data_IF_291734773830
#
_entry.id   IF_291734773830
#
_cell.length_a   1.000
_cell.length_b   1.000
_cell.length_c   1.000
_cell.angle_alpha   90.00
_cell.angle_beta   90.00
_cell.angle_gamma   90.00
#
_symmetry.space_group_name_H-M   'P 1'
#
loop_
_entity.id
_entity.type
_entity.pdbx_description
1 polymer ?
#
# COMPACT_ATOMS: atom_id res chain seq x y z
N UNK A 1 -17.39 21.60 -48.53
CA UNK A 1 -17.73 20.15 -47.93
C UNK A 1 -16.41 19.23 -48.64
N UNK A 2 -15.53 19.38 -47.87
CA UNK A 2 -14.25 17.90 -48.52
C UNK A 2 -13.96 16.90 -47.83
N UNK A 3 -14.02 16.00 -47.84
CA UNK A 3 -13.95 14.58 -47.33
C UNK A 3 -13.16 14.82 -47.70
N UNK A 4 -11.90 14.40 -46.03
CA UNK A 4 -10.42 13.84 -46.19
C UNK A 4 -10.78 12.40 -45.78
N UNK A 5 -10.15 11.17 -46.17
CA UNK A 5 -10.46 10.02 -45.45
C UNK A 5 -8.80 9.67 -45.13
N UNK A 6 -8.55 9.51 -43.52
CA UNK A 6 -7.68 9.05 -42.85
C UNK A 6 -7.35 8.14 -42.72
N UNK A 7 -6.49 7.95 -43.95
CA UNK A 7 -5.53 6.49 -43.83
C UNK A 7 -4.63 6.84 -42.77
N UNK A 8 -4.94 6.69 -41.62
CA UNK A 8 -4.01 6.64 -40.15
C UNK A 8 -3.15 5.45 -40.16
N UNK A 9 -2.68 5.50 -40.46
CA UNK A 9 -1.62 3.81 -40.15
C UNK A 9 -1.18 4.45 -38.61
N UNK A 10 -2.11 3.69 -37.92
CA UNK A 10 -1.32 3.53 -36.73
C UNK A 10 -0.72 2.42 -36.40
N UNK A 11 0.54 2.54 -36.08
CA UNK A 11 1.64 1.72 -35.86
C UNK A 11 0.95 1.77 -34.24
N UNK A 12 0.35 0.30 -34.09
CA UNK A 12 0.24 0.04 -32.71
C UNK A 12 1.14 -0.98 -31.96
N UNK A 13 2.56 -0.12 -31.72
CA UNK A 13 3.27 -0.98 -30.41
C UNK A 13 2.39 -1.47 -29.24
N UNK A 14 1.64 -2.16 -29.42
CA UNK A 14 0.90 -2.58 -28.30
C UNK A 14 2.14 -3.14 -26.80
N UNK A 15 2.37 -2.53 -26.27
CA UNK A 15 3.18 -2.54 -25.15
C UNK A 15 1.75 -2.40 -24.06
N UNK A 16 0.78 -3.43 -23.75
CA UNK A 16 -0.04 -3.53 -22.79
C UNK A 16 0.02 -2.37 -21.35
N UNK A 17 -1.19 -1.64 -21.77
CA UNK A 17 -1.44 -0.65 -20.49
C UNK A 17 -0.30 0.58 -21.02
N UNK A 18 -0.35 1.34 -21.67
CA UNK A 18 0.07 2.98 -21.61
C UNK A 18 -1.35 3.84 -21.30
N UNK A 19 -1.38 3.75 -20.24
CA UNK A 19 -2.35 4.89 -19.69
C UNK A 19 -2.13 6.20 -19.93
N UNK A 20 -0.94 6.62 -20.50
CA UNK A 20 -0.68 8.24 -20.61
C UNK A 20 -1.15 9.00 -21.81
N UNK A 21 -2.05 9.75 -21.45
CA UNK A 21 -2.34 10.39 -22.23
C UNK A 21 -2.07 11.88 -22.57
N UNK A 22 -2.14 12.81 -23.39
CA UNK A 22 -2.17 13.93 -23.22
C UNK A 22 -3.72 15.06 -23.09
N UNK A 23 -4.01 15.55 -22.43
CA UNK A 23 -5.09 16.38 -21.75
C UNK A 23 -5.08 17.63 -22.56
N UNK A 24 -6.14 18.27 -23.94
CA UNK A 24 -5.92 19.56 -23.81
C UNK A 24 -6.39 20.41 -23.36
N UNK A 25 -5.92 21.39 -22.60
CA UNK A 25 -7.01 22.74 -22.21
C UNK A 25 -6.44 24.16 -22.44
N UNK A 26 -7.39 24.96 -21.86
CA UNK A 26 -6.90 26.36 -22.98
C UNK A 26 -6.13 27.01 -21.26
N UNK A 27 -5.64 27.75 -21.46
CA UNK A 27 -4.72 27.95 -20.57
C UNK A 27 -3.08 28.59 -20.73
N UNK A 28 -2.01 29.68 -19.99
CA UNK A 28 -0.63 29.44 -20.01
C UNK A 28 -0.03 28.84 -18.36
N UNK A 29 0.98 28.67 -18.23
CA UNK A 29 1.67 28.67 -16.98
C UNK A 29 2.11 30.06 -16.61
N UNK A 30 2.08 29.97 -15.42
CA UNK A 30 1.99 31.09 -14.95
C UNK A 30 3.61 31.17 -13.32
N UNK A 31 3.59 29.98 -13.24
CA UNK A 31 5.03 29.40 -12.78
C UNK A 31 5.75 27.96 -12.74
N UNK A 32 6.69 27.86 -12.95
CA UNK A 32 7.32 26.59 -13.41
C UNK A 32 8.27 26.16 -13.52
N UNK A 33 9.02 24.78 -12.34
CA UNK A 33 10.35 24.02 -12.71
C UNK A 33 10.66 24.52 -14.24
N UNK A 34 11.67 24.66 -14.67
CA UNK A 34 12.19 25.21 -16.28
C UNK A 34 12.27 24.37 -17.24
N UNK A 35 11.98 25.39 -18.01
CA UNK A 35 11.14 24.76 -19.37
C UNK A 35 12.69 24.49 -20.14
N UNK A 36 12.51 23.70 -21.62
CA UNK A 36 13.04 23.69 -22.70
C UNK A 36 12.41 24.27 -23.74
N UNK A 37 12.93 24.79 -24.79
CA UNK A 37 12.06 25.76 -25.63
C UNK A 37 12.39 25.17 -27.47
N UNK A 38 11.39 25.02 -27.88
CA UNK A 38 11.51 24.53 -29.56
C UNK A 38 10.65 25.18 -30.23
N UNK A 39 11.25 25.56 -31.58
CA UNK A 39 10.63 25.88 -32.80
C UNK A 39 9.70 25.44 -33.25
N UNK A 40 8.51 24.90 -32.95
CA UNK A 40 7.32 23.62 -34.01
C UNK A 40 6.58 24.05 -33.87
N UNK A 41 5.33 23.35 -34.45
CA UNK A 41 4.20 23.36 -34.63
C UNK A 41 3.40 22.86 -33.08
N UNK A 42 1.97 23.06 -33.13
CA UNK A 42 1.86 22.40 -31.87
C UNK A 42 1.54 21.03 -31.54
N UNK A 43 1.26 20.26 -32.90
CA UNK A 43 1.08 19.25 -32.97
C UNK A 43 1.96 18.11 -32.69
N UNK A 44 3.65 18.62 -33.14
CA UNK A 44 4.77 18.05 -32.56
C UNK A 44 5.14 18.23 -31.16
N UNK A 45 4.69 20.09 -30.44
CA UNK A 45 5.30 20.44 -29.65
C UNK A 45 4.22 19.04 -28.18
N UNK A 46 3.21 18.94 -28.35
CA UNK A 46 2.33 17.68 -27.47
C UNK A 46 2.73 16.60 -27.72
N UNK A 47 3.18 16.16 -28.70
CA UNK A 47 3.72 14.97 -29.38
C UNK A 47 5.27 14.62 -28.80
N UNK A 48 5.72 15.66 -28.75
CA UNK A 48 7.58 15.56 -28.20
C UNK A 48 7.47 15.38 -26.60
N UNK A 49 6.45 15.97 -26.18
CA UNK A 49 6.17 16.21 -24.30
C UNK A 49 5.90 14.71 -24.11
N UNK A 50 4.79 13.90 -25.07
CA UNK A 50 4.16 12.96 -25.26
C UNK A 50 5.22 11.54 -24.82
N UNK A 51 6.43 12.01 -25.96
CA UNK A 51 7.41 10.53 -26.03
C UNK A 51 9.05 10.93 -24.38
N UNK A 52 8.65 12.61 -24.24
CA UNK A 52 9.79 12.82 -23.19
C UNK A 52 9.01 12.50 -21.56
N UNK A 53 10.37 11.33 -21.34
CA UNK A 53 9.80 10.59 -19.96
C UNK A 53 9.85 12.03 -18.76
N UNK A 54 10.19 12.87 -19.58
CA UNK A 54 10.63 13.95 -17.89
C UNK A 54 9.75 15.10 -18.69
N UNK A 55 8.75 15.22 -19.59
CA UNK A 55 7.76 16.01 -19.72
C UNK A 55 6.40 15.67 -19.67
N UNK A 56 5.88 17.05 -18.53
CA UNK A 56 4.46 16.33 -17.72
C UNK A 56 3.74 17.68 -18.52
N UNK A 57 4.03 18.57 -18.96
CA UNK A 57 3.13 19.11 -19.77
C UNK A 57 3.85 20.16 -20.79
N UNK A 58 3.25 20.56 -22.12
CA UNK A 58 3.66 21.45 -23.14
C UNK A 58 2.87 22.78 -23.70
N UNK A 59 3.20 23.57 -23.23
CA UNK A 59 2.49 24.96 -23.85
C UNK A 59 3.17 25.25 -25.37
N UNK A 60 2.29 25.72 -26.08
CA UNK A 60 2.67 26.66 -27.53
C UNK A 60 1.97 27.86 -27.23
N UNK A 61 2.57 29.00 -28.31
CA UNK A 61 2.01 30.36 -28.20
C UNK A 61 2.91 30.47 -28.84
N UNK A 62 2.64 31.54 -30.08
CA UNK A 62 3.39 32.21 -31.16
C UNK A 62 4.21 31.40 -31.93
N UNK A 63 4.03 29.76 -32.39
CA UNK A 63 5.06 29.28 -32.98
C UNK A 63 6.25 28.54 -32.15
N UNK A 64 6.48 29.22 -30.84
CA UNK A 64 7.33 28.70 -30.01
C UNK A 64 6.48 27.57 -29.01
N UNK A 65 7.13 26.33 -28.93
CA UNK A 65 6.95 24.95 -27.94
C UNK A 65 7.51 25.25 -26.66
N UNK A 66 7.10 25.37 -25.58
CA UNK A 66 7.78 24.96 -24.10
C UNK A 66 7.17 24.03 -23.15
N UNK A 67 8.25 22.98 -23.40
CA UNK A 67 8.10 21.94 -22.46
C UNK A 67 8.86 21.79 -21.22
N UNK A 68 7.87 21.50 -19.88
CA UNK A 68 8.18 21.56 -18.57
C UNK A 68 7.87 20.14 -17.97
N UNK A 69 9.31 20.26 -17.40
CA UNK A 69 9.52 19.41 -16.84
C UNK A 69 8.49 19.08 -15.31
N UNK A 70 8.46 17.61 -14.92
CA UNK A 70 7.62 17.73 -13.79
C UNK A 70 8.12 17.89 -12.39
N UNK A 71 7.05 18.55 -11.97
CA UNK A 71 7.18 19.52 -10.80
C UNK A 71 5.83 20.52 -10.52
N UNK A 72 6.09 21.20 -9.23
CA UNK A 72 4.91 22.31 -9.40
C UNK A 72 5.02 23.40 -10.07
N UNK A 73 3.89 23.12 -10.96
CA UNK A 73 3.35 24.16 -11.92
C UNK A 73 2.24 24.90 -11.49
N UNK A 74 2.10 25.91 -11.91
CA UNK A 74 0.89 26.75 -11.62
C UNK A 74 0.00 27.54 -13.11
N UNK A 75 -0.89 27.09 -13.55
CA UNK A 75 -1.76 27.51 -14.69
C UNK A 75 -2.60 28.70 -14.26
N UNK A 76 -2.67 29.63 -15.52
CA UNK A 76 -3.51 30.36 -15.71
C UNK A 76 -4.98 29.67 -16.51
N UNK A 77 -6.19 29.68 -16.16
CA UNK A 77 -7.28 28.69 -16.85
C UNK A 77 -7.74 30.06 -17.64
N UNK A 78 -7.33 29.86 -18.90
CA UNK A 78 -8.19 30.77 -20.61
C UNK A 78 -8.82 30.43 -20.83
N UNK A 79 -9.64 31.50 -21.76
CA UNK A 79 -10.88 30.66 -23.29
C UNK A 79 -9.84 30.16 -24.39
N UNK A 80 -11.45 30.03 -24.84
CA UNK A 80 -10.94 29.65 -26.34
C UNK A 80 -10.42 30.74 -27.01
N UNK A 81 -10.88 31.65 -26.93
CA UNK A 81 -10.79 32.78 -27.86
C UNK A 81 -9.16 33.44 -27.56
N UNK A 82 -8.36 33.10 -26.45
CA UNK A 82 -7.39 33.51 -26.03
C UNK A 82 -5.87 32.66 -26.99
N UNK A 83 -6.40 31.63 -27.64
CA UNK A 83 -5.66 31.05 -28.16
C UNK A 83 -4.31 30.54 -28.10
N UNK A 84 -4.28 30.29 -26.49
CA UNK A 84 -2.90 29.55 -25.70
C UNK A 84 -3.62 28.42 -25.22
N UNK A 85 -2.87 27.43 -26.03
CA UNK A 85 -3.09 26.01 -25.31
C UNK A 85 -2.17 25.14 -24.30
N UNK A 86 -2.47 24.65 -24.03
CA UNK A 86 -1.99 23.52 -22.97
C UNK A 86 -2.08 21.84 -22.99
N UNK A 87 -1.04 21.33 -22.89
CA UNK A 87 -1.14 19.98 -23.57
C UNK A 87 -0.42 19.63 -22.10
N UNK A 88 -1.50 18.97 -20.97
CA UNK A 88 -0.91 18.24 -20.25
C UNK A 88 -1.01 16.84 -20.32
N UNK A 89 0.21 15.89 -19.22
CA UNK A 89 -0.05 14.81 -19.79
C UNK A 89 -0.41 14.11 -18.34
N UNK A 90 -1.43 13.28 -18.31
CA UNK A 90 -2.32 12.44 -17.75
C UNK A 90 -2.39 11.14 -17.60
N UNK A 91 -2.50 10.86 -16.73
CA UNK A 91 -2.26 9.05 -16.76
C UNK A 91 -4.24 8.62 -16.10
N UNK A 92 -4.74 8.46 -17.54
CA UNK A 92 -5.99 7.78 -17.72
C UNK A 92 -6.17 7.04 -17.78
N UNK A 93 -7.13 6.06 -17.06
CA UNK A 93 -8.25 4.72 -17.50
C UNK A 93 -9.00 4.47 -18.66
N UNK A 94 -9.78 5.63 -18.62
CA UNK A 94 -10.66 5.47 -20.11
C UNK A 94 -9.95 6.39 -21.52
N UNK A 95 -10.85 5.98 -22.58
CA UNK A 95 -10.30 6.79 -23.46
C UNK A 95 -11.05 8.38 -23.70
N UNK A 96 -11.89 8.32 -23.36
CA UNK A 96 -12.36 9.78 -22.94
C UNK A 96 -12.10 10.55 -22.32
N UNK A 97 -11.76 11.93 -22.36
CA UNK A 97 -11.14 12.75 -21.64
C UNK A 97 -11.96 13.23 -20.43
N UNK A 98 -11.97 13.33 -19.40
CA UNK A 98 -12.35 13.64 -18.04
C UNK A 98 -13.18 14.81 -18.01
N UNK A 99 -14.63 14.52 -17.12
CA UNK A 99 -15.34 15.74 -16.83
C UNK A 99 -14.71 16.91 -16.52
N UNK A 100 -13.70 16.46 -15.15
CA UNK A 100 -13.08 17.59 -14.88
C UNK A 100 -11.53 17.51 -14.98
N UNK A 101 -10.97 17.95 -16.40
CA UNK A 101 -9.24 18.28 -16.59
C UNK A 101 -8.55 18.83 -16.05
N UNK A 102 -9.30 19.36 -15.04
CA UNK A 102 -8.44 20.73 -14.13
C UNK A 102 -8.53 19.69 -12.50
N UNK A 103 -8.32 19.03 -12.24
CA UNK A 103 -8.97 18.22 -10.97
C UNK A 103 -8.41 16.83 -11.00
N UNK A 104 -8.01 16.50 -9.59
CA UNK A 104 -7.70 15.49 -9.42
C UNK A 104 -6.74 14.67 -9.15
N UNK A 105 -5.66 13.50 -9.12
CA UNK A 105 -5.35 13.00 -8.61
C UNK A 105 -4.07 12.01 -10.06
N UNK A 106 -3.03 12.18 -10.45
CA UNK A 106 -2.24 11.36 -11.25
C UNK A 106 -1.11 10.54 -10.62
N UNK A 107 -1.15 9.89 -10.71
CA UNK A 107 0.70 8.83 -10.77
C UNK A 107 1.43 8.33 -11.48
N UNK A 108 2.68 8.31 -11.88
CA UNK A 108 3.44 8.24 -12.32
C UNK A 108 4.67 8.06 -12.24
N UNK A 109 5.44 6.91 -12.88
CA UNK A 109 6.88 6.28 -12.38
C UNK A 109 7.89 6.99 -13.24
N UNK A 110 8.82 7.05 -13.05
CA UNK A 110 10.25 7.32 -13.03
C UNK A 110 11.14 6.75 -13.09
N UNK A 111 12.32 6.01 -13.29
CA UNK A 111 13.35 5.26 -12.58
C UNK A 111 13.38 5.03 -11.25
N UNK A 112 12.20 3.97 -10.95
CA UNK A 112 11.43 3.30 -9.94
C UNK A 112 10.90 4.07 -8.80
N UNK A 113 10.74 5.87 -9.29
CA UNK A 113 9.97 6.44 -8.23
C UNK A 113 8.22 6.68 -8.47
N UNK A 114 7.21 6.66 -7.85
CA UNK A 114 6.36 6.61 -7.82
C UNK A 114 6.24 8.01 -7.38
N UNK A 115 6.04 9.26 -8.48
CA UNK A 115 5.25 9.99 -8.10
C UNK A 115 3.55 10.57 -8.49
N UNK A 116 2.89 11.41 -7.51
CA UNK A 116 1.99 11.90 -7.22
C UNK A 116 2.06 13.39 -7.98
N UNK A 117 0.91 13.75 -8.82
CA UNK A 117 0.41 15.27 -9.12
C UNK A 117 -0.86 15.54 -8.77
N UNK A 118 -1.25 16.34 -7.76
CA UNK A 118 -2.02 16.60 -7.29
C UNK A 118 -2.63 17.86 -8.08
N UNK A 119 -3.97 17.98 -8.90
CA UNK A 119 -4.38 19.21 -9.98
C UNK A 119 -5.54 19.56 -8.68
N UNK A 120 -5.06 20.77 -8.36
CA UNK A 120 -6.36 21.67 -8.00
C UNK A 120 -6.54 22.69 -9.11
N UNK A 121 -8.15 23.18 -8.89
CA UNK A 121 -8.50 24.54 -9.26
C UNK A 121 -9.17 25.43 -9.04
N UNK A 122 -9.14 26.50 -8.94
CA UNK A 122 -9.76 27.66 -8.09
C UNK A 122 -10.92 28.28 -9.36
N UNK A 123 -10.68 27.60 -10.49
CA UNK A 123 -11.84 28.45 -11.61
C UNK A 123 -11.01 28.95 -12.26
N UNK A 124 -10.27 30.00 -11.99
CA UNK A 124 -9.18 30.97 -12.48
C UNK A 124 -7.40 30.24 -12.67
N UNK A 125 -7.17 29.57 -11.63
CA UNK A 125 -5.54 29.01 -11.67
C UNK A 125 -5.88 27.37 -11.38
N UNK A 126 -4.97 26.57 -12.15
CA UNK A 126 -4.88 25.64 -11.88
C UNK A 126 -3.11 25.03 -11.40
N UNK A 127 -3.62 24.66 -10.16
CA UNK A 127 -2.08 24.03 -9.50
C UNK A 127 -1.99 22.94 -9.37
N UNK A 128 -1.29 22.60 -10.27
CA UNK A 128 -0.52 20.94 -10.25
C UNK A 128 0.93 20.93 -9.15
N UNK A 129 0.77 19.86 -7.64
CA UNK A 129 1.80 19.49 -6.92
C UNK A 129 1.90 18.55 -6.45
N UNK A 130 3.22 18.61 -7.19
CA UNK A 130 4.43 17.38 -7.48
C UNK A 130 4.82 16.63 -5.95
N UNK A 131 4.05 15.23 -5.85
CA UNK A 131 5.30 14.69 -4.70
C UNK A 131 5.76 13.68 -4.85
N UNK A 132 6.39 13.19 -3.97
CA UNK A 132 7.17 11.82 -4.09
C UNK A 132 6.75 11.12 -3.26
N UNK A 133 5.94 9.32 -3.62
CA UNK A 133 4.88 8.96 -3.02
C UNK A 133 5.45 7.52 -2.81
N UNK A 134 5.79 6.60 -3.32
CA UNK A 134 6.70 5.65 -3.22
C UNK A 134 8.08 5.44 -3.94
N UNK A 135 9.42 5.73 -3.77
CA UNK A 135 10.62 4.87 -4.42
C UNK A 135 10.79 4.02 -3.81
N UNK A 136 10.68 2.24 -4.83
CA UNK A 136 11.40 1.40 -5.18
C UNK A 136 12.77 1.07 -4.65
N UNK A 137 12.97 0.50 -3.58
CA UNK A 137 14.42 0.78 -3.32
C UNK A 137 15.63 0.21 -4.65
N UNK A 138 16.36 1.00 -4.38
CA UNK A 138 16.89 0.85 -5.79
C UNK A 138 17.80 -0.65 -5.88
N UNK A 139 17.64 -1.45 -4.92
CA UNK A 139 18.26 -2.87 -4.98
C UNK A 139 17.15 -4.30 -4.74
N UNK A 140 16.98 -4.64 -6.15
CA UNK A 140 15.78 -6.29 -6.44
C UNK A 140 15.04 -6.37 -6.41
N UNK A 141 13.88 -4.79 -6.30
CA UNK A 141 12.39 -4.95 -6.42
C UNK A 141 12.60 -3.86 -7.82
N UNK A 142 11.06 -4.39 -8.00
CA UNK A 142 10.42 -3.24 -9.30
C UNK A 142 9.23 -2.66 -9.15
N UNK A 143 8.71 -1.68 -9.31
CA UNK A 143 7.56 -1.43 -9.54
C UNK A 143 6.77 -1.53 -10.49
N UNK A 144 5.47 -2.08 -10.26
CA UNK A 144 4.59 -2.46 -11.18
C UNK A 144 2.85 -1.40 -10.70
N UNK A 145 1.82 -1.57 -11.36
CA UNK A 145 0.83 -1.02 -11.21
C UNK A 145 -0.25 -2.28 -10.91
N UNK A 146 -0.98 -2.22 -9.85
CA UNK A 146 -2.12 -3.39 -9.84
C UNK A 146 -3.35 -2.71 -9.56
N UNK A 147 -4.19 -2.66 -10.73
CA UNK A 147 -5.62 -2.01 -10.30
C UNK A 147 -5.34 -0.19 -9.62
N UNK A 148 -5.35 -0.49 -7.98
CA UNK A 148 -5.42 0.88 -7.53
C UNK A 148 -4.52 0.54 -6.82
N UNK A 149 -3.78 -0.06 -7.05
CA UNK A 149 -2.28 -0.11 -6.35
C UNK A 149 -1.11 -0.16 -6.87
N UNK A 150 -0.34 0.66 -6.51
CA UNK A 150 1.57 1.12 -7.00
C UNK A 150 2.10 -0.13 -6.37
N UNK A 151 2.76 -1.34 -6.26
CA UNK A 151 3.44 -2.22 -5.70
C UNK A 151 4.77 -2.36 -6.08
N UNK A 152 5.57 -2.46 -5.50
CA UNK A 152 7.35 -2.71 -5.50
C UNK A 152 7.29 -3.78 -4.87
N UNK A 153 7.54 -5.04 -6.18
CA UNK A 153 7.75 -6.73 -6.41
C UNK A 153 9.44 -6.53 -6.50
N UNK A 154 9.61 -8.21 -6.11
CA UNK A 154 11.07 -8.80 -6.56
C UNK A 154 11.14 -10.16 -5.91
N UNK A 155 12.45 -10.95 -6.25
CA UNK A 155 12.36 -11.91 -6.36
C UNK A 155 13.54 -12.11 -5.01
N UNK A 156 13.25 -13.54 -3.70
CA UNK A 156 14.02 -13.72 -2.74
C UNK A 156 14.02 -14.99 -3.37
N UNK A 157 15.82 -15.31 -2.89
CA UNK A 157 16.54 -16.74 -3.43
C UNK A 157 16.80 -17.26 -1.60
N UNK A 158 16.59 -18.61 -2.09
CA UNK A 158 16.96 -19.30 -0.80
C UNK A 158 18.23 -20.06 -1.34
N UNK A 159 19.08 -19.90 0.10
CA UNK A 159 20.71 -20.75 0.08
C UNK A 159 20.65 -22.23 -0.32
N UNK A 160 19.42 -23.22 -0.66
CA UNK A 160 19.09 -24.07 -0.61
C UNK A 160 17.28 -24.41 -1.23
N UNK A 161 16.53 -25.31 -2.03
CA UNK A 161 15.27 -25.96 -2.31
C UNK A 161 14.56 -25.63 -1.25
N UNK A 162 13.85 -25.00 -0.80
CA UNK A 162 12.86 -24.89 0.13
C UNK A 162 10.89 -25.16 -0.15
N UNK A 163 10.40 -25.10 0.79
CA UNK A 163 9.22 -25.55 0.98
C UNK A 163 8.42 -24.23 1.23
N UNK A 164 7.15 -24.02 0.86
CA UNK A 164 6.14 -22.76 0.82
C UNK A 164 6.23 -21.76 1.82
N UNK A 165 6.67 -22.95 3.42
CA UNK A 165 6.57 -22.14 4.49
C UNK A 165 7.73 -21.45 4.69
N UNK A 166 8.25 -21.63 4.27
CA UNK A 166 9.77 -20.52 4.31
C UNK A 166 9.89 -19.96 3.10
N UNK A 167 9.13 -20.13 2.13
CA UNK A 167 8.95 -18.53 1.40
C UNK A 167 8.01 -17.60 2.31
N UNK A 168 6.86 -18.12 2.90
CA UNK A 168 6.03 -17.20 3.44
C UNK A 168 6.62 -16.50 4.61
N UNK A 169 7.49 -17.22 5.36
CA UNK A 169 8.66 -16.46 6.70
C UNK A 169 9.76 -15.86 5.78
N UNK A 170 10.11 -15.80 4.40
CA UNK A 170 11.34 -14.66 4.12
C UNK A 170 10.63 -13.48 3.20
N UNK A 171 9.43 -13.89 2.98
CA UNK A 171 8.24 -12.36 2.23
C UNK A 171 7.92 -11.75 3.54
N UNK A 172 7.88 -12.32 4.53
CA UNK A 172 7.31 -11.38 5.80
C UNK A 172 8.40 -11.20 6.76
N UNK A 173 9.68 -11.12 6.19
CA UNK A 173 10.57 -10.77 7.12
C UNK A 173 11.58 -9.55 6.26
N UNK A 174 11.96 -8.20 7.08
CA UNK A 174 13.05 -7.74 6.88
C UNK A 174 12.20 -6.55 5.93
N UNK A 175 11.34 -5.83 5.86
CA UNK A 175 10.93 -4.59 5.54
C UNK A 175 10.37 -5.34 4.14
N UNK A 176 9.65 -6.42 3.89
CA UNK A 176 8.77 -6.82 2.80
C UNK A 176 7.65 -7.32 3.68
N UNK A 177 6.65 -7.37 3.11
CA UNK A 177 4.77 -7.43 3.62
C UNK A 177 4.45 -8.80 2.92
N UNK A 178 4.26 -9.09 1.77
CA UNK A 178 4.33 -10.69 1.84
C UNK A 178 4.47 -11.58 0.66
N UNK A 179 4.24 -12.26 0.32
CA UNK A 179 4.34 -13.09 -0.67
C UNK A 179 4.18 -12.52 -1.57
N UNK A 180 4.57 -12.57 -3.00
CA UNK A 180 3.07 -11.97 -3.70
C UNK A 180 3.15 -13.30 -4.94
N UNK A 181 2.42 -12.35 -6.08
CA UNK A 181 3.18 -13.12 -8.03
C UNK A 181 2.38 -12.60 -8.41
N UNK A 182 2.60 -12.59 -10.54
CA UNK A 182 2.56 -12.35 -11.01
C UNK A 182 0.60 -11.77 -11.21
N UNK A 183 -0.30 -10.68 -11.61
CA UNK A 183 -1.03 -10.32 -12.00
C UNK A 183 -1.42 -9.86 -13.52
N UNK A 184 0.15 -9.97 -14.34
CA UNK A 184 -0.15 -9.61 -15.76
C UNK A 184 1.51 -10.04 -16.44
N UNK A 185 1.00 -10.54 -17.25
CA UNK A 185 2.71 -10.65 -18.08
C UNK A 185 3.70 -10.25 -17.96
N UNK A 186 3.69 -9.15 -17.59
CA UNK A 186 5.33 -7.62 -17.61
C UNK A 186 5.14 -8.23 -16.11
N UNK A 187 4.51 -8.90 -15.32
CA UNK A 187 4.81 -9.14 -13.86
C UNK A 187 5.34 -10.51 -14.01
N UNK A 188 5.11 -11.58 -14.64
CA UNK A 188 5.70 -13.03 -15.00
C UNK A 188 6.86 -12.65 -15.63
N UNK A 189 7.29 -12.34 -16.34
CA UNK A 189 8.24 -12.01 -16.79
C UNK A 189 9.31 -11.61 -16.33
N UNK A 190 9.38 -10.55 -15.66
CA UNK A 190 9.79 -9.72 -14.51
C UNK A 190 10.19 -11.11 -13.58
N UNK A 191 9.52 -11.62 -13.10
CA UNK A 191 9.59 -12.59 -12.05
C UNK A 191 10.43 -13.68 -12.69
N UNK A 192 10.26 -14.52 -13.61
CA UNK A 192 10.67 -15.52 -14.57
C UNK A 192 12.60 -15.02 -14.61
N UNK A 193 13.04 -14.12 -14.75
CA UNK A 193 13.87 -13.58 -15.49
C UNK A 193 14.46 -13.32 -14.07
N UNK A 194 14.24 -13.14 -12.85
CA UNK A 194 14.68 -12.96 -11.96
C UNK A 194 15.45 -14.89 -11.04
N UNK A 195 14.39 -15.56 -11.33
CA UNK A 195 15.03 -16.78 -10.85
C UNK A 195 15.93 -17.47 -11.20
N UNK A 196 16.96 -16.91 -11.65
CA UNK A 196 18.18 -16.96 -12.05
C UNK A 196 18.59 -18.85 -12.61
N UNK A 197 19.56 -19.31 -12.44
CA UNK A 197 20.10 -20.33 -13.37
C UNK A 197 19.67 -21.55 -13.02
N UNK A 198 19.95 -23.04 -13.41
CA UNK A 198 20.23 -24.15 -13.34
C UNK A 198 20.75 -24.22 -11.81
N UNK A 199 20.52 -25.00 -10.98
CA UNK A 199 21.05 -25.12 -9.61
C UNK A 199 21.18 -26.83 -9.48
N UNK A 200 22.32 -27.09 -9.61
CA UNK A 200 22.82 -28.77 -8.89
C UNK A 200 21.83 -29.19 -10.29
N UNK A 201 21.77 -28.94 -12.05
CA UNK A 201 21.16 -29.88 -12.66
C UNK A 201 19.75 -30.18 -12.71
N UNK A 202 19.17 -28.44 -11.69
CA UNK A 202 17.91 -28.93 -11.08
C UNK A 202 17.44 -27.63 -11.69
N UNK A 203 15.97 -27.90 -12.61
CA UNK A 203 15.25 -26.39 -12.81
C UNK A 203 14.67 -25.38 -11.59
N UNK A 204 15.50 -23.98 -11.88
CA UNK A 204 14.72 -23.00 -10.67
C UNK A 204 13.09 -22.64 -11.00
N UNK A 205 12.49 -22.72 -9.86
CA UNK A 205 10.86 -22.73 -9.83
C UNK A 205 10.81 -21.35 -9.03
N UNK A 206 10.34 -20.28 -8.85
CA UNK A 206 9.38 -19.93 -7.50
C UNK A 206 8.25 -19.85 -6.83
N UNK A 207 7.98 -19.87 -5.66
CA UNK A 207 6.88 -19.76 -4.97
C UNK A 207 6.12 -18.81 -5.49
N UNK A 208 4.89 -18.27 -5.49
CA UNK A 208 4.69 -17.23 -5.45
C UNK A 208 2.69 -17.95 -4.92
N UNK A 209 2.27 -16.09 -4.45
CA UNK A 209 1.07 -16.41 -3.21
C UNK A 209 -0.34 -17.31 -4.07
N UNK A 210 -0.67 -17.65 -2.85
CA UNK A 210 -2.17 -19.12 -2.91
C UNK A 210 -1.33 -19.97 -2.41
N UNK A 211 -1.62 -19.98 -1.22
CA UNK A 211 -1.53 -21.16 -0.17
C UNK A 211 -2.97 -21.98 0.10
N UNK A 212 -3.30 -22.73 -0.68
CA UNK A 212 -4.62 -23.65 -0.49
C UNK A 212 -5.65 -22.97 -1.05
N UNK A 213 -5.96 -22.03 -1.88
CA UNK A 213 -6.65 -20.97 -2.47
C UNK A 213 -6.75 -19.30 -1.65
N UNK A 214 -5.98 -19.45 -0.84
CA UNK A 214 -5.72 -18.34 -0.07
C UNK A 214 -4.86 -17.11 -0.28
N UNK A 215 -4.85 -16.15 -0.47
CA UNK A 215 -4.16 -14.95 -0.92
C UNK A 215 -3.45 -14.80 0.20
N UNK A 216 -1.98 -13.99 0.81
CA UNK A 216 -1.69 -13.38 1.68
C UNK A 216 -1.24 -11.65 1.16
N UNK A 217 -1.43 -11.47 -0.37
CA UNK A 217 -1.04 -10.67 -0.67
C UNK A 217 -2.37 -9.46 -0.89
N UNK A 218 -2.65 -8.77 -0.45
CA UNK A 218 -4.03 -8.08 -0.45
C UNK A 218 -4.11 -6.93 -1.28
N UNK A 219 -2.98 -7.00 -2.30
CA UNK A 219 -2.88 -6.10 -3.69
C UNK A 219 -3.06 -6.63 -4.68
N UNK A 220 -3.87 -8.24 -4.95
CA UNK A 220 -4.66 -8.77 -5.78
C UNK A 220 -5.30 -9.95 -5.29
N UNK A 221 -6.44 -9.79 -5.57
CA UNK A 221 -7.89 -10.93 -5.66
C UNK A 221 -7.74 -11.99 -5.92
N UNK A 222 -6.25 -12.60 -6.11
CA UNK A 222 -6.19 -14.10 -7.10
C UNK A 222 -5.71 -13.55 -8.03
N UNK A 223 -5.45 -14.40 -8.96
CA UNK A 223 -4.85 -14.76 -10.73
C UNK A 223 -5.97 -14.61 -11.83
N UNK A 224 -5.51 -13.76 -13.01
CA UNK A 224 -6.94 -14.01 -13.81
C UNK A 224 -6.46 -15.61 -15.08
N UNK A 225 -7.58 -16.16 -14.81
CA UNK A 225 -8.04 -17.32 -15.75
C UNK A 225 -6.50 -17.58 -16.68
N UNK A 226 -6.20 -16.75 -17.96
CA UNK A 226 -5.00 -16.62 -18.54
C UNK A 226 -4.00 -16.96 -18.08
N UNK A 227 -3.26 -16.66 -16.42
CA UNK A 227 -2.00 -16.83 -15.91
C UNK A 227 -2.26 -18.40 -15.54
N UNK A 228 -3.64 -18.91 -15.21
CA UNK A 228 -3.22 -19.97 -14.59
C UNK A 228 -3.09 -21.02 -16.02
N UNK A 229 -2.50 -22.29 -15.00
CA UNK A 229 -2.55 -23.68 -16.18
C UNK A 229 -3.43 -24.15 -16.21
N UNK A 230 -4.66 -24.81 -15.01
CA UNK A 230 -5.29 -25.47 -15.08
C UNK A 230 -6.72 -24.13 -15.34
N UNK A 231 -6.99 -23.59 -15.37
CA UNK A 231 -8.16 -22.23 -15.38
C UNK A 231 -8.69 -21.78 -13.86
N UNK A 232 -7.88 -22.56 -13.08
CA UNK A 232 -8.60 -22.85 -11.27
C UNK A 232 -7.42 -22.95 -10.11
N UNK A 233 -7.54 -22.03 -9.49
CA UNK A 233 -6.85 -22.00 -8.08
C UNK A 233 -7.34 -23.33 -6.98
N UNK A 234 -5.83 -24.30 -6.73
CA UNK A 234 -6.24 -25.50 -5.68
C UNK A 234 -6.72 -25.34 -4.46
N UNK A 235 -7.66 -25.65 -3.83
CA UNK A 235 -7.55 -25.53 -2.46
C UNK A 235 -6.67 -26.63 -1.25
N UNK A 236 -5.46 -27.26 -2.26
CA UNK A 236 -4.99 -28.41 -1.53
C UNK A 236 -3.49 -28.10 -1.60
N UNK A 237 -3.07 -27.51 -3.20
CA UNK A 237 -2.04 -27.42 -3.33
C UNK A 237 -1.57 -25.66 -3.33
N UNK A 238 -0.12 -25.42 -2.98
CA UNK A 238 0.60 -23.79 -3.54
C UNK A 238 0.82 -23.92 -4.92
N UNK A 239 0.80 -22.47 -4.94
CA UNK A 239 1.24 -22.23 -6.32
C UNK A 239 2.44 -21.90 -6.69
N UNK A 240 2.79 -21.76 -7.91
CA UNK A 240 4.33 -21.51 -8.46
C UNK A 240 4.86 -21.30 -10.07
N UNK A 241 5.69 -20.25 -10.38
CA UNK A 241 6.04 -20.50 -11.98
C UNK A 241 7.55 -20.65 -11.92
N UNK A 242 7.58 -21.13 -13.01
CA UNK A 242 8.76 -21.20 -13.70
C UNK A 242 8.99 -22.59 -14.58
N UNK A 243 7.63 -23.12 -14.32
CA UNK A 243 7.79 -24.82 -14.92
C UNK A 243 7.76 -24.58 -16.63
N UNK A 244 8.17 -25.29 -16.92
CA UNK A 244 7.96 -25.92 -18.67
C UNK A 244 6.73 -26.18 -18.72
N UNK A 245 5.70 -24.84 -19.06
CA UNK A 245 4.12 -25.14 -19.08
C UNK A 245 4.02 -25.22 -20.72
N UNK A 246 2.86 -26.25 -21.40
CA UNK A 246 2.38 -25.59 -22.43
C UNK A 246 0.94 -25.29 -22.52
N UNK A 247 0.56 -23.47 -22.63
CA UNK A 247 1.31 -22.88 -22.73
C UNK A 247 2.41 -22.41 -21.58
N UNK A 248 3.48 -21.97 -22.17
CA UNK A 248 4.88 -21.14 -21.20
C UNK A 248 4.09 -20.73 -20.21
N UNK A 249 4.75 -20.32 -19.05
CA UNK A 249 4.45 -18.78 -18.40
C UNK A 249 3.49 -18.69 -18.21
N UNK A 250 2.80 -20.03 -17.40
CA UNK A 250 1.88 -20.31 -16.03
C UNK A 250 2.16 -20.67 -14.76
N UNK A 251 0.91 -19.74 -13.89
CA UNK A 251 1.04 -20.11 -12.40
C UNK A 251 0.75 -21.68 -12.35
N UNK A 252 1.05 -22.53 -11.57
CA UNK A 252 0.72 -24.06 -11.30
C UNK A 252 0.70 -24.11 -9.90
N UNK A 253 0.32 -25.40 -9.50
CA UNK A 253 0.11 -26.19 -8.23
C UNK A 253 1.36 -27.13 -8.01
N UNK A 254 1.30 -27.36 -7.16
CA UNK A 254 2.14 -28.03 -6.17
C UNK A 254 2.27 -28.26 -4.58
N UNK A 255 2.65 -29.54 -3.80
CA UNK A 255 2.39 -30.07 -2.36
C UNK A 255 3.18 -28.92 -2.11
N UNK A 256 2.27 -28.34 -0.54
CA UNK A 256 3.09 -27.03 0.28
C UNK A 256 4.25 -27.61 0.79
N UNK A 257 4.50 -28.41 0.74
CA UNK A 257 5.60 -29.39 1.78
C UNK A 257 6.92 -29.78 0.61
N UNK A 258 6.38 -29.74 -0.81
CA UNK A 258 7.60 -30.34 -1.62
C UNK A 258 8.19 -29.21 -1.61
N UNK A 259 9.82 -29.39 -1.81
CA UNK A 259 11.01 -28.58 -1.49
C UNK A 259 11.69 -28.54 -3.05
N UNK A 260 11.52 -29.77 -3.68
CA UNK A 260 11.98 -30.18 -4.92
C UNK A 260 11.44 -31.65 -5.21
N UNK A 261 11.12 -31.97 -6.95
CA UNK A 261 10.67 -32.84 -7.36
C UNK A 261 11.57 -32.97 -8.47
N UNK A 262 11.96 -34.66 -8.58
CA UNK A 262 13.03 -35.04 -9.31
C UNK A 262 14.05 -33.71 -10.44
N UNK A 263 13.61 -33.04 -11.26
CA UNK A 263 14.65 -32.26 -11.97
C UNK A 263 14.32 -30.63 -11.47
N UNK A 264 13.25 -30.77 -10.78
CA UNK A 264 13.02 -29.51 -9.82
C UNK A 264 13.04 -28.68 -8.53
N UNK A 265 13.30 -27.54 -8.37
CA UNK A 265 13.91 -27.22 -7.11
C UNK A 265 13.56 -25.57 -7.12
N UNK A 266 12.53 -26.15 -6.22
CA UNK A 266 12.17 -24.17 -5.77
C UNK A 266 12.81 -23.25 -4.70
N UNK A 267 13.80 -22.50 -5.76
CA UNK A 267 14.75 -22.14 -4.84
C UNK A 267 14.36 -20.56 -4.64
N UNK A 268 13.23 -20.15 -4.50
CA UNK A 268 12.73 -18.74 -3.85
C UNK A 268 10.94 -18.25 -3.63
N UNK A 269 11.02 -17.39 -3.94
CA UNK A 269 9.40 -16.77 -4.05
C UNK A 269 9.43 -15.66 -4.30
N UNK A 270 8.57 -14.56 -5.14
CA UNK A 270 7.88 -13.43 -5.14
C UNK A 270 7.43 -13.22 -3.95
N UNK A 271 7.84 -11.88 -3.98
CA UNK A 271 7.82 -11.23 -2.83
C UNK A 271 7.39 -10.13 -3.01
N UNK A 272 6.05 -8.94 -2.21
CA UNK A 272 5.61 -7.63 -1.99
C UNK A 272 6.32 -6.87 -0.96
N UNK A 273 7.23 -5.76 -1.88
CA UNK A 273 7.73 -5.25 -0.87
C UNK A 273 7.24 -3.95 0.09
N UNK A 274 6.59 -3.37 -0.91
CA UNK A 274 5.72 -2.30 -0.08
C UNK A 274 4.67 -1.68 -1.08
N UNK A 275 3.37 -1.35 -0.81
CA UNK A 275 2.25 -0.72 -1.64
C UNK A 275 1.61 0.79 -1.36
N UNK A 276 0.79 1.19 -2.20
CA UNK A 276 0.33 2.26 -1.88
C UNK A 276 -0.92 1.85 -3.11
N UNK A 277 -1.76 2.17 -1.75
CA UNK A 277 -3.36 2.78 -2.40
C UNK A 277 -3.77 3.72 -2.71
N UNK A 278 -4.58 3.55 -3.70
CA UNK A 278 -5.19 4.91 -4.49
C UNK A 278 -6.44 5.10 -3.43
N UNK A 279 -6.49 5.62 -2.23
CA UNK A 279 -8.04 6.22 -2.26
C UNK A 279 -8.74 6.80 -3.43
N UNK A 280 -9.62 6.47 -4.41
CA UNK A 280 -10.73 6.80 -5.08
C UNK A 280 -12.24 6.49 -3.67
N UNK A 281 -12.08 7.90 -3.54
CA UNK A 281 -13.20 8.13 -2.97
C UNK A 281 -14.25 8.11 -4.03
N UNK A 282 -14.91 7.11 -3.77
CA UNK A 282 -16.49 6.94 -4.11
C UNK A 282 -17.10 7.70 -5.40
N UNK A 283 -17.88 7.49 -6.13
CA UNK A 283 -18.89 7.99 -7.43
C UNK A 283 -19.99 9.02 -6.78
N UNK A 284 -20.07 9.08 -5.48
CA UNK A 284 -21.01 10.34 -5.10
C UNK A 284 -20.28 11.38 -4.09
N UNK A 285 -19.82 12.49 -4.67
CA UNK A 285 -19.51 14.07 -3.73
C UNK A 285 -20.53 14.32 -2.92
N UNK A 286 -19.73 14.40 -1.93
CA UNK A 286 -20.65 15.06 -0.86
C UNK A 286 -20.98 16.51 -1.00
N UNK A 287 -21.73 17.28 -0.54
CA UNK A 287 -22.54 18.59 -1.67
C UNK A 287 -21.38 19.57 -1.29
N UNK A 288 -19.84 19.43 -0.36
CA UNK A 288 -18.61 20.67 -0.15
C UNK A 288 -17.81 19.34 -0.48
N UNK A 289 -17.32 19.43 -0.95
CA UNK A 289 -15.64 18.68 -1.39
C UNK A 289 -14.50 18.76 -0.10
N UNK A 290 -14.57 20.41 0.18
CA UNK A 290 -13.04 20.51 0.81
C UNK A 290 -13.33 20.72 2.56
N UNK A 291 -14.76 20.66 3.04
CA UNK A 291 -15.15 20.98 4.55
C UNK A 291 -14.83 19.82 4.75
N UNK A 292 -14.14 19.72 5.68
CA UNK A 292 -13.47 18.14 6.57
C UNK A 292 -12.89 17.81 7.31
N UNK A 293 -12.54 16.94 8.14
CA UNK A 293 -11.17 16.70 8.57
C UNK A 293 -10.43 15.75 7.94
N UNK A 294 -9.48 16.04 8.16
CA UNK A 294 -8.06 15.40 6.99
C UNK A 294 -7.15 14.58 7.82
N UNK A 295 -6.99 13.57 8.44
CA UNK A 295 -5.62 13.08 9.48
C UNK A 295 -4.67 12.23 8.61
N UNK A 296 -3.73 12.32 8.67
CA UNK A 296 -2.36 11.48 8.72
C UNK A 296 -1.16 11.63 9.38
N UNK A 297 -0.54 10.58 9.43
CA UNK A 297 0.39 9.95 10.63
C UNK A 297 1.43 9.73 9.88
N UNK A 298 2.50 10.47 10.82
CA UNK A 298 4.12 10.18 10.44
C UNK A 298 4.90 10.78 11.68
N UNK A 299 6.02 9.16 11.64
CA UNK A 299 6.90 9.25 13.02
C UNK A 299 6.10 8.78 14.16
N UNK A 300 4.94 8.47 14.29
CA UNK A 300 3.97 8.46 15.03
C UNK A 300 2.90 9.23 15.50
N UNK A 301 3.50 10.77 15.08
CA UNK A 301 2.28 11.98 15.02
C UNK A 301 1.19 12.06 14.13
N UNK A 302 0.08 12.25 14.82
CA UNK A 302 -1.02 12.30 14.23
C UNK A 302 -1.52 13.83 14.10
N UNK A 303 -1.38 14.29 12.52
CA UNK A 303 -1.95 15.65 11.68
C UNK A 303 -2.84 15.60 11.48
N UNK A 304 -3.58 16.33 12.20
CA UNK A 304 -5.31 16.63 11.81
C UNK A 304 -4.96 18.16 10.96
N UNK A 305 -5.58 18.04 10.33
CA UNK A 305 -6.08 19.29 9.28
C UNK A 305 -7.69 19.43 9.12
N UNK A 306 -8.23 20.59 9.58
CA UNK A 306 -9.92 20.76 10.14
C UNK A 306 -10.03 21.93 8.87
N UNK A 307 -10.74 21.78 7.89
CA UNK A 307 -10.63 22.86 6.52
C UNK A 307 -12.96 23.10 6.74
N UNK A 308 -12.61 24.23 7.48
CA UNK A 308 -14.04 24.74 7.29
C UNK A 308 -14.57 25.35 6.30
N UNK A 309 -15.45 26.09 5.68
CA UNK A 309 -15.72 27.45 4.73
C UNK A 309 -17.19 27.97 5.55
N UNK A 310 -16.90 29.75 5.45
CA UNK A 310 -18.09 30.03 6.05
C UNK A 310 -19.12 30.98 4.52
N UNK A 311 -18.34 30.32 3.30
CA UNK A 311 -18.40 30.72 2.04
C UNK A 311 -17.92 32.40 1.32
N UNK A 312 -16.90 32.25 2.30
CA UNK A 312 -16.33 33.58 1.60
C UNK A 312 -14.91 33.22 1.92
N UNK A 313 -14.46 32.22 2.71
CA UNK A 313 -12.92 32.57 3.45
C UNK A 313 -13.20 30.33 3.78
N UNK A 314 -12.06 30.16 3.50
CA UNK A 314 -11.29 29.07 3.65
C UNK A 314 -10.65 29.25 5.33
N UNK A 315 -11.09 28.57 6.45
CA UNK A 315 -10.33 28.15 7.55
C UNK A 315 -9.93 27.00 8.14
N UNK A 316 -8.51 27.13 7.57
CA UNK A 316 -7.67 25.71 7.41
C UNK A 316 -6.95 26.01 9.29
N UNK A 317 -7.43 25.54 9.80
CA UNK A 317 -6.80 25.10 10.90
C UNK A 317 -5.99 23.56 10.98
N UNK A 318 -4.58 23.72 11.42
CA UNK A 318 -3.90 22.55 11.70
C UNK A 318 -3.70 22.71 13.31
N UNK A 319 -4.09 20.94 13.12
CA UNK A 319 -3.61 20.42 14.92
C UNK A 319 -2.49 19.57 14.81
N UNK A 320 -1.30 19.73 15.15
CA UNK A 320 -0.51 18.31 15.66
C UNK A 320 -1.29 17.94 16.75
N UNK A 321 -1.50 16.65 16.53
CA UNK A 321 -2.17 16.19 18.06
C UNK A 321 -1.03 15.51 18.65
N UNK A 322 -0.09 15.79 18.96
CA UNK A 322 0.61 14.99 20.21
C UNK A 322 0.34 13.76 20.55
N UNK A 323 0.65 12.64 19.69
CA UNK A 323 0.06 11.42 19.95
C UNK A 323 0.97 10.47 21.64
N UNK A 324 0.37 9.81 21.78
CA UNK A 324 0.39 8.56 22.97
C UNK A 324 1.63 9.21 23.41
N UNK A 325 1.40 9.22 25.27
CA UNK A 325 2.46 9.56 25.91
C UNK A 325 3.41 8.63 26.24
N UNK A 326 4.95 9.08 26.56
CA UNK A 326 5.63 8.69 26.53
C UNK A 326 5.78 7.11 27.29
N UNK A 327 6.24 6.02 26.32
CA UNK A 327 6.38 4.72 26.75
C UNK A 327 4.93 4.06 26.22
N UNK A 328 4.30 4.48 25.25
CA UNK A 328 3.25 4.09 24.87
C UNK A 328 3.22 4.74 23.08
N UNK A 329 2.70 3.30 22.51
CA UNK A 329 2.87 3.47 20.99
C UNK A 329 1.44 3.19 20.08
N UNK A 330 1.39 4.07 19.18
CA UNK A 330 0.14 4.44 18.34
C UNK A 330 -0.17 3.28 17.20
N UNK A 331 -1.46 2.69 17.54
CA UNK A 331 -2.14 1.86 16.60
C UNK A 331 -2.74 2.01 15.49
N UNK A 332 -3.62 1.24 14.76
CA UNK A 332 -4.87 1.34 14.45
C UNK A 332 -5.50 0.50 14.28
N UNK A 333 -6.66 -0.10 14.51
CA UNK A 333 -7.79 -0.70 14.88
C UNK A 333 -9.06 -0.48 14.04
N UNK A 334 -9.06 -1.43 13.20
CA UNK A 334 -10.11 -0.94 12.10
C UNK A 334 -10.68 0.46 12.33
N UNK A 335 -12.01 1.13 13.19
CA UNK A 335 -12.44 2.32 13.35
C UNK A 335 -11.84 2.95 14.61
N UNK A 336 -10.70 2.95 14.97
CA UNK A 336 -9.96 3.80 16.02
C UNK A 336 -8.35 3.20 15.82
N UNK A 337 -8.10 4.90 16.68
CA UNK A 337 -6.81 5.00 17.15
C UNK A 337 -6.29 4.28 18.31
N UNK A 338 -5.57 4.22 18.47
CA UNK A 338 -5.22 3.38 20.35
C UNK A 338 -4.03 3.45 20.28
N UNK A 339 -3.68 4.46 21.75
CA UNK A 339 -2.38 3.90 22.53
C UNK A 339 -1.94 3.52 22.91
N UNK A 340 -1.25 2.13 22.73
CA UNK A 340 -0.99 1.39 23.81
C UNK A 340 0.42 1.17 24.58
N UNK A 341 0.78 0.53 25.43
CA UNK A 341 1.51 0.39 26.23
C UNK A 341 1.73 -0.82 27.20
N UNK A 342 2.46 -1.05 27.35
CA UNK A 342 3.13 -1.93 28.98
C UNK A 342 3.13 -1.24 30.49
N UNK A 343 2.50 -1.93 31.29
CA UNK A 343 2.83 -1.22 32.59
C UNK A 343 3.09 -2.05 33.47
N UNK A 344 4.10 -1.80 34.53
CA UNK A 344 4.95 -3.25 35.42
C UNK A 344 4.27 -3.09 36.44
N UNK A 345 4.00 -4.21 37.22
CA UNK A 345 4.09 -4.22 38.52
C UNK A 345 5.95 -3.90 39.12
N UNK A 346 5.53 -3.32 40.61
CA UNK A 346 6.46 -3.26 41.30
C UNK A 346 6.78 -4.60 42.05
N UNK A 347 5.55 -5.15 42.66
CA UNK A 347 6.31 -6.99 42.93
C UNK A 347 5.48 -7.65 41.55
N UNK A 348 4.83 -8.74 41.94
CA UNK A 348 3.44 -9.63 40.64
C UNK A 348 2.26 -8.77 41.45
N UNK A 349 1.45 -8.94 40.50
CA UNK A 349 -0.11 -8.72 40.73
C UNK A 349 -1.17 -9.36 40.03
N UNK A 350 -2.42 -9.54 40.71
CA UNK A 350 -3.94 -10.59 40.23
C UNK A 350 -4.39 -9.61 38.97
N UNK A 351 -5.14 -10.45 38.15
CA UNK A 351 -6.07 -9.28 36.90
C UNK A 351 -6.78 -8.03 36.90
N UNK A 352 -7.17 -8.55 39.03
CA UNK A 352 -7.74 -7.35 39.02
C UNK A 352 -6.68 -5.93 39.58
N UNK A 353 -5.71 -6.46 39.93
CA UNK A 353 -4.41 -5.56 40.34
C UNK A 353 -4.27 -5.01 38.80
N UNK A 354 -4.44 -5.62 37.49
CA UNK A 354 -3.99 -5.46 36.48
C UNK A 354 -4.37 -4.14 35.97
N UNK A 355 -6.27 -4.75 35.90
CA UNK A 355 -7.30 -3.40 35.74
C UNK A 355 -7.11 -2.58 36.11
N UNK A 356 -6.75 -2.28 37.88
CA UNK A 356 -6.50 -1.23 38.49
C UNK A 356 -5.60 -0.38 37.56
N UNK A 357 -3.97 -1.32 37.29
CA UNK A 357 -2.99 -0.62 37.47
C UNK A 357 -3.00 -0.01 35.42
N UNK A 358 -4.42 -0.54 34.83
CA UNK A 358 -4.62 0.12 33.23
C UNK A 358 -5.03 1.19 33.51
N UNK A 359 -6.19 1.37 34.80
CA UNK A 359 -7.43 2.40 34.85
C UNK A 359 -6.86 3.56 35.19
N UNK A 360 -5.30 3.89 36.28
CA UNK A 360 -4.78 4.72 37.13
C UNK A 360 -3.94 5.57 35.65
N UNK A 361 -3.58 6.76 36.60
CA UNK A 361 -2.66 7.52 35.66
C UNK A 361 -3.14 8.57 34.28
N UNK A 362 -4.69 8.14 34.19
CA UNK A 362 -5.36 8.13 32.85
C UNK A 362 -5.11 7.72 31.61
N UNK A 363 -4.80 5.98 32.56
CA UNK A 363 -4.47 4.82 31.15
C UNK A 363 -6.42 4.71 30.91
N UNK A 364 -6.69 3.90 30.26
CA UNK A 364 -8.35 4.02 29.96
C UNK A 364 -9.01 2.45 30.11
N UNK A 365 -7.98 1.21 29.91
CA UNK A 365 -8.06 0.00 30.41
C UNK A 365 -7.16 -0.94 30.24
N UNK A 366 -7.46 -2.20 30.61
CA UNK A 366 -6.75 -3.34 30.30
C UNK A 366 -6.67 -3.36 28.78
N UNK A 367 -6.19 -3.98 27.74
CA UNK A 367 -6.27 -4.15 26.67
C UNK A 367 -5.37 -5.71 26.20
N UNK A 368 -5.85 -5.96 25.37
CA UNK A 368 -4.82 -7.01 23.86
C UNK A 368 -4.38 -6.96 23.03
N UNK A 369 -3.65 -8.01 22.08
CA UNK A 369 -3.09 -7.29 21.18
C UNK A 369 -4.49 -7.47 19.81
N UNK A 370 -5.00 -6.18 19.53
CA UNK A 370 -5.54 -6.51 17.59
C UNK A 370 -4.86 -6.96 16.64
N UNK A 371 -3.62 -7.03 16.69
CA UNK A 371 -2.77 -7.42 15.43
C UNK A 371 -1.73 -8.04 15.79
N UNK A 372 -1.15 -8.28 14.71
CA UNK A 372 0.08 -9.03 15.37
C UNK A 372 1.33 -8.30 15.42
N UNK A 373 1.74 -7.59 15.04
CA UNK A 373 2.59 -5.57 15.46
C UNK A 373 2.13 -5.44 16.64
N UNK A 374 0.57 -5.50 17.46
CA UNK A 374 0.28 -5.00 18.71
C UNK A 374 1.01 -6.31 19.31
N UNK A 375 0.63 -7.38 19.41
CA UNK A 375 1.22 -8.81 19.84
C UNK A 375 2.69 -8.54 19.96
N UNK A 376 3.79 -7.93 19.19
CA UNK A 376 5.00 -7.85 19.08
C UNK A 376 5.35 -7.33 19.22
N UNK A 377 4.44 -5.92 19.33
CA UNK A 377 5.29 -4.41 20.82
C UNK A 377 4.89 -4.74 21.82
N UNK A 378 4.19 -5.57 22.79
CA UNK A 378 3.55 -6.05 24.27
C UNK A 378 5.07 -6.94 24.29
N UNK A 379 5.44 -7.61 23.25
CA UNK A 379 6.61 -8.76 23.47
C UNK A 379 7.82 -8.22 23.40
N UNK A 380 8.11 -7.36 23.20
CA UNK A 380 9.33 -6.56 22.84
C UNK A 380 9.72 -5.45 24.18
N UNK A 381 8.36 -4.89 24.64
CA UNK A 381 8.65 -3.96 25.73
C UNK A 381 8.01 -4.96 27.39
N UNK A 382 7.77 -5.98 27.13
CA UNK A 382 7.13 -7.06 28.49
C UNK A 382 8.92 -7.06 29.23
N UNK A 383 9.04 -6.82 29.93
CA UNK A 383 10.62 -7.74 31.15
C UNK A 383 10.64 -9.34 30.71
N UNK A 384 11.84 -9.29 30.02
CA UNK A 384 12.36 -10.95 29.95
C UNK A 384 12.14 -11.55 30.90
N UNK A 385 11.64 -13.09 30.92
CA UNK A 385 11.49 -13.88 31.40
C UNK A 385 9.88 -13.60 32.59
N UNK A 386 8.79 -13.22 32.03
CA UNK A 386 7.68 -12.68 33.22
C UNK A 386 6.55 -12.53 32.15
N UNK A 387 5.19 -13.28 32.87
CA UNK A 387 4.18 -13.24 32.28
C UNK A 387 3.25 -12.04 32.07
N UNK A 388 2.62 -11.44 30.99
CA UNK A 388 1.78 -10.04 31.82
C UNK A 388 0.66 -10.56 31.51
N UNK A 389 -0.30 -9.94 31.99
CA UNK A 389 -1.72 -9.61 31.78
C UNK A 389 -1.98 -9.05 30.42
N UNK A 390 -3.12 -9.71 29.97
CA UNK A 390 -4.13 -9.20 29.10
C UNK A 390 -5.09 -9.13 29.28
N UNK A 391 -6.27 -8.16 28.31
CA UNK A 391 -7.13 -8.10 28.68
C UNK A 391 -8.25 -9.43 27.68
N UNK A 392 -8.68 -9.81 28.75
CA UNK A 392 -10.45 -11.40 28.80
C UNK A 392 -10.36 -11.55 29.17
N UNK A 393 -11.68 -11.73 29.96
CA UNK A 393 -12.12 -12.75 31.64
C UNK A 393 -13.56 -13.05 31.25
N UNK A 394 -13.38 -14.53 31.20
CA UNK A 394 -14.08 -15.02 30.86
C UNK A 394 -15.35 -14.68 29.73
N UNK A 395 -14.28 -14.72 28.54
CA UNK A 395 -14.62 -14.10 27.43
C UNK A 395 -15.34 -12.42 27.45
N UNK A 396 -15.28 -11.80 28.45
CA UNK A 396 -15.35 -10.45 28.33
C UNK A 396 -14.11 -9.64 28.44
N UNK A 397 -14.63 -8.67 27.58
CA UNK A 397 -12.94 -7.45 26.90
C UNK A 397 -13.69 -6.25 27.78
N UNK A 398 -12.80 -5.95 28.10
CA UNK A 398 -12.98 -4.27 28.98
C UNK A 398 -12.33 -3.42 27.69
N UNK A 399 -11.65 -3.62 27.27
CA UNK A 399 -11.21 -2.81 25.80
C UNK A 399 -11.84 -2.68 24.70
N UNK A 400 -13.33 -2.09 24.53
CA UNK A 400 -14.26 -1.67 23.52
C UNK A 400 -13.68 -1.92 21.85
N UNK A 401 -12.37 -1.41 21.89
CA UNK A 401 -11.85 -1.64 20.68
C UNK A 401 -11.20 -2.98 19.67
N UNK A 402 -11.62 -3.79 20.70
CA UNK A 402 -11.59 -5.45 20.27
C UNK A 402 -12.30 -6.62 20.86
N UNK A 403 -12.49 -7.79 20.21
CA UNK A 403 -13.40 -8.72 20.71
C UNK A 403 -12.49 -9.94 20.99
N UNK A 404 -11.51 -9.97 21.04
CA UNK A 404 -10.68 -11.01 21.29
C UNK A 404 -10.35 -12.03 20.08
N UNK A 405 -11.38 -12.21 18.65
CA UNK A 405 -12.17 -12.94 18.23
C UNK A 405 -10.95 -12.99 16.64
N UNK A 406 -10.19 -11.66 16.58
CA UNK A 406 -9.81 -11.56 14.83
C UNK A 406 -8.08 -10.81 15.62
N UNK A 407 -7.36 -11.78 15.00
CA UNK A 407 -5.39 -11.76 15.45
C UNK A 407 -4.93 -11.55 16.74
N UNK A 408 -6.20 -12.16 17.88
CA UNK A 408 -5.68 -12.31 18.58
C UNK A 408 -4.86 -13.93 19.36
N UNK A 409 -3.76 -13.87 19.27
CA UNK A 409 -2.79 -15.65 18.65
C UNK A 409 -3.14 -16.06 20.26
N UNK A 410 -3.44 -16.82 19.95
CA UNK A 410 -4.08 -18.05 21.04
C UNK A 410 -3.40 -19.20 20.93
N UNK A 411 -2.72 -19.79 22.20
CA UNK A 411 -1.95 -20.97 22.48
C UNK A 411 -2.71 -22.25 22.21
N UNK A 412 -4.00 -21.91 22.74
CA UNK A 412 -5.25 -23.02 22.38
C UNK A 412 -6.61 -22.39 23.19
N UNK A 413 -7.60 -23.53 22.86
CA UNK A 413 -9.06 -23.03 22.99
C UNK A 413 -9.10 -21.95 24.53
N UNK A 414 -9.44 -20.64 24.93
CA UNK A 414 -9.61 -19.77 26.46
C UNK A 414 -10.59 -20.69 27.14
N UNK A 415 -10.36 -21.26 28.47
CA UNK A 415 -11.62 -21.43 29.35
C UNK A 415 -12.11 -20.58 29.79
N UNK A 416 -13.69 -20.92 29.77
CA UNK A 416 -15.00 -19.62 30.61
C UNK A 416 -14.42 -19.23 31.72
N UNK A 417 -13.72 -19.53 32.67
CA UNK A 417 -13.51 -19.15 34.18
C UNK A 417 -12.30 -18.72 34.41
N UNK A 418 -11.40 -18.36 33.02
CA UNK A 418 -9.95 -17.96 33.21
C UNK A 418 -9.80 -16.58 32.76
N UNK A 419 -8.30 -15.93 33.37
CA UNK A 419 -8.25 -14.76 32.82
C UNK A 419 -6.61 -14.78 31.97
N UNK A 420 -6.97 -13.90 30.83
CA UNK A 420 -6.06 -14.08 29.60
C UNK A 420 -4.40 -13.22 29.60
N UNK A 421 -3.43 -14.07 29.16
CA UNK A 421 -2.48 -13.46 29.72
C UNK A 421 -1.15 -13.95 28.46
N UNK A 422 -0.57 -13.10 28.07
CA UNK A 422 0.92 -13.05 27.66
C UNK A 422 2.25 -14.09 28.47
N UNK A 423 2.38 -15.38 28.49
CA UNK A 423 3.19 -16.52 28.68
C UNK A 423 5.06 -16.12 28.32
N UNK A 424 5.78 -16.14 29.10
CA UNK A 424 7.15 -15.96 29.09
C UNK A 424 7.33 -16.93 27.95
N UNK A 425 7.54 -17.96 27.90
CA UNK A 425 7.88 -19.43 27.39
C UNK A 425 7.06 -19.52 26.04
N UNK A 426 5.80 -18.75 25.30
CA UNK A 426 5.00 -18.82 24.09
C UNK A 426 4.80 -17.53 23.71
N UNK A 427 4.71 -17.31 21.93
CA UNK A 427 4.13 -16.15 21.57
C UNK A 427 2.73 -16.19 20.96
N UNK A 428 2.09 -16.52 22.40
CA UNK A 428 0.66 -16.63 22.33
C UNK A 428 0.18 -16.49 23.18
N UNK A 429 -1.02 -15.95 23.10
CA UNK A 429 -1.82 -15.89 24.64
C UNK A 429 -3.31 -17.07 24.89
N UNK A 430 -2.68 -16.96 26.12
CA UNK A 430 -3.73 -18.49 26.82
C UNK A 430 -4.16 -17.71 28.43
N UNK A 431 -4.74 -18.98 28.77
CA UNK A 431 -5.67 -18.38 30.14
C UNK A 431 -4.81 -19.15 30.99
N UNK A 432 -5.65 -18.64 32.29
CA UNK A 432 -5.35 -19.21 33.42
C UNK A 432 -5.70 -18.47 34.68
N UNK A 433 -5.76 -18.95 36.03
CA UNK A 433 -6.39 -18.44 37.28
C UNK A 433 -6.39 -16.95 37.23
N UNK A 434 -7.19 -16.33 37.56
CA UNK A 434 -7.04 -14.70 37.17
C UNK A 434 -6.26 -14.64 39.18
N UNK A 435 -6.00 -15.06 40.11
CA UNK A 435 -5.48 -14.92 40.87
C UNK A 435 -3.98 -15.06 40.92
N UNK A 436 -3.53 -15.87 39.92
CA UNK A 436 -2.00 -16.04 39.49
C UNK A 436 -1.37 -14.24 39.67
N UNK A 437 -0.04 -14.39 39.81
CA UNK A 437 1.01 -13.43 40.03
C UNK A 437 1.75 -12.98 39.34
N UNK A 438 1.69 -11.99 38.40
CA UNK A 438 2.13 -11.46 37.51
C UNK A 438 2.90 -10.31 37.04
N UNK A 439 3.53 -9.95 36.62
CA UNK A 439 4.69 -8.92 36.52
C UNK A 439 4.00 -7.64 35.90
N UNK A 440 2.96 -7.57 35.37
CA UNK A 440 2.66 -6.63 34.22
C UNK A 440 1.46 -7.08 33.93
N UNK A 441 0.98 -5.92 32.99
CA UNK A 441 -0.43 -5.68 31.81
C UNK A 441 0.02 -5.18 30.87
N UNK A 442 -0.89 -5.51 30.01
CA UNK A 442 -0.73 -4.48 28.76
C UNK A 442 -2.00 -3.47 28.64
N UNK A 443 -1.95 -2.71 28.35
CA UNK A 443 -2.44 -1.37 28.93
C UNK A 443 -3.26 -0.71 27.76
N UNK A 444 -4.58 -0.01 27.43
CA UNK A 444 -5.04 0.97 26.77
C UNK A 444 -4.58 2.60 27.42
N UNK A 445 -3.98 3.17 26.75
CA UNK A 445 -3.67 4.74 27.62
C UNK A 445 -4.92 5.74 26.84
N UNK A 446 -5.50 5.40 25.43
CA UNK A 446 -5.90 6.69 24.81
C UNK A 446 -6.87 6.13 23.89
N UNK A 447 -8.39 6.18 23.40
CA UNK A 447 -8.80 5.96 22.48
C UNK A 447 -9.39 7.19 21.61
N UNK A 448 -8.83 7.25 20.61
CA UNK A 448 -9.33 8.38 19.29
C UNK A 448 -10.35 7.67 18.26
N UNK A 449 -11.58 8.17 18.34
CA UNK A 449 -12.40 7.72 16.83
C UNK A 449 -12.24 8.68 15.85
N UNK A 450 -12.36 7.84 14.74
CA UNK A 450 -12.12 8.68 13.41
C UNK A 450 -13.04 8.50 12.69
#
# INVERSE_FOLDING_TARGET
>A
MLIFCLFSVFFTVSNGQNYQKMVLIYGEPTVGNGYSTHEISWEHCYSMCYWDANCSLSYHYSSQCKLYAYGNLTIKQLNRTDGKFIGMKRNLTADSCPANPLAGTDSFNDNCIVYRNNITSNGIYCSITYSITLECDSCGTKLFRRDNYWVCVGVKLFADCSPYEDALKMCNRSGWESITGPISDEEMDYFLDQKGNWKNGRRPLLWVDGNKGKFADKTHNGYKRELLQYNSISTEYCLFIGYPTDPPKKISTRVCTDKDAESDCWIGATCLKRYLERNFTTDNCPANPLAGTYSFKDNGTLHKTKITSDGTFWNISYSITVPCDIGTKLFRRDNYLVCLGVKHFSSCGTYSDAVKLCKEDGWESITGPYSVEEFQYFISNRLSAYDYWVDGHQHTFQDQTHNGTSNYPRCHGFGHAYCYYIPQSYNCITSGFCSYCWKGATCLKKVLNF
#
